data_IF_019237196046
#
_entry.id   IF_019237196046
#
_cell.length_a   1.000
_cell.length_b   1.000
_cell.length_c   1.000
_cell.angle_alpha   90.00
_cell.angle_beta   90.00
_cell.angle_gamma   90.00
#
_symmetry.space_group_name_H-M   'P 1'
#
loop_
_entity.id
_entity.type
_entity.pdbx_description
1 polymer ?
#
# COMPACT_ATOMS: atom_id res chain seq x y z
N UNK A 1 -45.07 -1.41 19.15
CA UNK A 1 -44.92 -2.22 20.68
C UNK A 1 -43.19 -2.36 20.50
N UNK A 2 -42.66 -1.45 20.98
CA UNK A 2 -41.08 -0.95 21.28
C UNK A 2 -40.51 -2.00 21.86
N UNK A 3 -39.66 -2.95 21.97
CA UNK A 3 -38.46 -3.36 22.85
C UNK A 3 -36.98 -3.12 22.86
N UNK A 4 -37.26 -2.21 24.21
CA UNK A 4 -36.09 -1.47 24.36
C UNK A 4 -34.96 -2.80 25.11
N UNK A 5 -33.93 -3.12 24.22
CA UNK A 5 -33.30 -4.02 25.17
C UNK A 5 -31.90 -3.03 25.39
N UNK A 6 -31.51 -3.04 27.12
CA UNK A 6 -30.62 -2.26 28.04
C UNK A 6 -30.15 -3.51 27.91
N UNK A 7 -28.70 -3.11 27.12
CA UNK A 7 -27.42 -3.89 28.17
C UNK A 7 -26.32 -3.29 28.54
N UNK A 8 -26.09 -3.65 29.71
CA UNK A 8 -25.17 -3.25 30.59
C UNK A 8 -24.25 -4.10 30.98
N UNK A 9 -23.41 -4.00 30.13
CA UNK A 9 -21.66 -4.34 30.62
C UNK A 9 -21.00 -4.01 31.52
N UNK A 10 -21.11 -4.12 32.90
CA UNK A 10 -20.35 -3.86 33.92
C UNK A 10 -19.16 -4.79 33.49
N UNK A 11 -17.74 -4.42 33.44
CA UNK A 11 -16.81 -5.01 32.97
C UNK A 11 -16.19 -4.94 34.46
N UNK A 12 -16.23 -6.15 35.41
CA UNK A 12 -14.76 -5.78 36.14
C UNK A 12 -13.86 -6.35 35.92
N UNK A 13 -13.02 -5.78 36.19
CA UNK A 13 -11.43 -6.16 35.92
C UNK A 13 -10.83 -6.67 36.87
N UNK A 14 -10.23 -7.93 37.09
CA UNK A 14 -9.38 -8.80 38.02
C UNK A 14 -8.53 -7.87 38.67
N UNK A 15 -7.73 -7.72 39.51
CA UNK A 15 -7.12 -7.09 40.30
C UNK A 15 -6.03 -8.69 40.23
N UNK A 16 -5.27 -8.44 39.36
CA UNK A 16 -3.70 -9.13 39.07
C UNK A 16 -3.05 -9.26 40.49
N UNK A 17 -3.39 -10.34 41.38
CA UNK A 17 -1.94 -10.15 42.30
C UNK A 17 -0.85 -10.42 41.77
N UNK A 18 0.20 -9.25 41.94
CA UNK A 18 1.65 -10.07 41.54
C UNK A 18 2.34 -10.89 42.57
N UNK A 19 2.31 -12.22 42.07
CA UNK A 19 2.85 -13.13 43.02
C UNK A 19 4.32 -13.30 42.98
N UNK A 20 5.60 -12.48 43.63
CA UNK A 20 6.56 -12.23 43.82
C UNK A 20 7.29 -14.04 44.26
N UNK A 21 7.35 -14.28 42.42
CA UNK A 21 8.26 -15.89 42.44
C UNK A 21 9.44 -15.79 42.80
N UNK A 22 9.88 -16.39 43.92
CA UNK A 22 11.70 -16.11 44.51
C UNK A 22 12.58 -17.21 43.21
N UNK A 23 12.45 -16.80 41.97
CA UNK A 23 13.82 -17.34 41.30
C UNK A 23 14.81 -17.70 42.26
N UNK A 24 15.12 -18.89 42.74
CA UNK A 24 16.64 -19.41 43.29
C UNK A 24 17.76 -19.04 42.27
N UNK A 25 18.74 -18.67 42.32
CA UNK A 25 19.79 -18.04 42.24
C UNK A 25 21.00 -19.16 42.06
N UNK A 26 20.39 -20.17 40.96
CA UNK A 26 21.79 -21.40 40.58
C UNK A 26 21.70 -20.02 39.34
N UNK A 27 22.94 -19.64 39.02
CA UNK A 27 23.76 -18.97 38.07
C UNK A 27 24.79 -19.92 37.37
N UNK A 28 23.54 -21.05 36.73
CA UNK A 28 24.35 -21.43 35.43
C UNK A 28 24.80 -20.69 34.66
N UNK A 29 25.79 -20.43 33.87
CA UNK A 29 26.67 -19.65 33.08
C UNK A 29 25.79 -20.02 31.46
N UNK A 30 24.94 -19.62 31.20
CA UNK A 30 24.08 -19.41 29.96
C UNK A 30 24.90 -18.62 29.12
N UNK A 31 25.52 -19.63 28.25
CA UNK A 31 26.35 -18.78 27.13
C UNK A 31 26.06 -17.60 26.03
N UNK A 32 24.41 -17.45 25.89
CA UNK A 32 23.36 -16.82 25.15
C UNK A 32 23.08 -17.70 24.15
N UNK A 33 22.26 -17.25 23.21
CA UNK A 33 21.28 -17.90 22.55
C UNK A 33 22.01 -17.90 21.72
N UNK A 34 22.41 -18.81 20.23
CA UNK A 34 23.34 -18.59 19.26
C UNK A 34 23.63 -17.62 18.04
N UNK A 35 22.40 -17.40 18.00
CA UNK A 35 21.57 -16.46 17.38
C UNK A 35 21.20 -14.86 17.89
N UNK A 36 21.97 -14.53 19.01
CA UNK A 36 22.26 -13.17 19.65
C UNK A 36 22.56 -12.31 19.18
N UNK A 37 21.68 -10.82 18.97
CA UNK A 37 22.04 -9.96 18.62
C UNK A 37 21.68 -8.55 19.10
N UNK A 38 22.94 -8.11 19.98
CA UNK A 38 22.55 -7.06 21.10
C UNK A 38 20.97 -5.94 20.52
N UNK A 39 20.10 -5.82 21.51
CA UNK A 39 19.35 -5.33 21.11
C UNK A 39 17.80 -5.56 19.37
N UNK A 40 18.42 -6.68 19.35
CA UNK A 40 17.37 -6.91 18.11
C UNK A 40 17.08 -8.58 18.16
N UNK A 41 17.90 -9.35 18.57
CA UNK A 41 17.20 -11.13 18.39
C UNK A 41 18.07 -11.50 19.50
N UNK A 42 17.61 -12.49 20.04
CA UNK A 42 17.80 -13.80 21.21
C UNK A 42 17.60 -13.75 22.51
N UNK A 43 18.45 -14.41 23.14
CA UNK A 43 18.12 -14.11 24.61
C UNK A 43 20.07 -14.05 24.39
N UNK A 44 20.18 -12.88 25.67
CA UNK A 44 21.56 -12.41 26.07
C UNK A 44 22.34 -13.39 27.01
N UNK A 45 23.16 -13.40 26.67
CA UNK A 45 23.92 -14.33 27.83
C UNK A 45 23.95 -13.82 29.21
N UNK A 46 24.01 -15.30 30.03
CA UNK A 46 23.61 -15.00 31.50
C UNK A 46 21.70 -15.18 31.63
N UNK A 47 20.97 -14.87 30.46
CA UNK A 47 19.89 -14.73 30.83
C UNK A 47 18.97 -15.99 30.03
N UNK A 48 18.46 -16.89 30.45
CA UNK A 48 18.12 -18.25 29.74
C UNK A 48 16.82 -18.08 29.50
N UNK A 49 16.38 -18.69 28.35
CA UNK A 49 15.25 -18.47 27.73
C UNK A 49 13.94 -19.25 28.97
N UNK A 50 12.70 -18.50 29.19
CA UNK A 50 12.04 -19.12 29.62
C UNK A 50 11.91 -20.97 29.88
N UNK A 51 11.66 -21.36 30.86
CA UNK A 51 10.86 -22.75 30.90
C UNK A 51 9.95 -23.26 29.97
N UNK A 52 10.29 -24.44 28.86
CA UNK A 52 9.71 -24.37 27.42
C UNK A 52 9.55 -23.42 26.60
N UNK A 53 10.75 -22.24 26.32
CA UNK A 53 10.60 -21.43 25.23
C UNK A 53 12.14 -21.85 24.57
N UNK A 54 12.03 -22.25 23.22
CA UNK A 54 13.41 -22.16 22.54
C UNK A 54 14.20 -20.84 22.63
N UNK A 55 15.90 -21.49 22.25
CA UNK A 55 16.84 -20.97 22.37
C UNK A 55 16.54 -19.91 21.16
N UNK A 56 16.81 -20.39 20.27
CA UNK A 56 16.83 -20.51 19.14
C UNK A 56 15.31 -20.02 18.06
N UNK A 57 15.00 -19.28 17.13
CA UNK A 57 13.70 -19.28 16.82
C UNK A 57 13.61 -20.72 15.36
N UNK A 58 12.35 -21.27 15.21
CA UNK A 58 12.49 -22.50 14.65
C UNK A 58 13.19 -21.95 12.90
N UNK A 59 14.19 -23.00 12.34
CA UNK A 59 14.09 -22.92 10.87
C UNK A 59 13.16 -22.96 10.06
N UNK A 60 12.76 -22.15 9.17
CA UNK A 60 11.63 -21.43 8.40
C UNK A 60 11.92 -22.82 7.52
N UNK A 61 10.61 -23.64 7.63
CA UNK A 61 10.60 -25.43 5.84
C UNK A 61 10.71 -24.31 4.95
N UNK A 62 11.15 -24.87 4.01
CA UNK A 62 11.79 -24.39 2.60
C UNK A 62 9.94 -24.24 2.26
N UNK A 63 9.61 -23.36 1.21
CA UNK A 63 8.41 -23.70 0.85
C UNK A 63 7.79 -24.71 -0.11
N UNK A 64 6.65 -25.07 -0.11
CA UNK A 64 6.81 -26.60 -1.05
C UNK A 64 6.14 -25.72 -2.44
N UNK A 65 6.77 -26.78 -3.19
CA UNK A 65 7.25 -26.77 -4.95
C UNK A 65 5.92 -27.44 -5.30
N UNK A 66 5.27 -27.24 -6.64
CA UNK A 66 4.31 -28.09 -7.42
C UNK A 66 5.16 -29.43 -7.56
N UNK A 67 6.42 -30.17 -7.52
CA UNK A 67 7.00 -30.58 -8.09
C UNK A 67 6.43 -31.84 -6.81
N UNK A 68 6.73 -31.15 -5.10
CA UNK A 68 6.47 -32.06 -4.08
C UNK A 68 4.97 -32.59 -3.76
N UNK A 69 4.55 -32.60 -4.58
CA UNK A 69 2.87 -33.08 -4.81
C UNK A 69 2.67 -34.17 -5.01
N UNK A 70 2.20 -35.34 -3.70
CA UNK A 70 2.25 -36.86 -4.72
C UNK A 70 1.24 -36.76 -5.97
N UNK A 71 1.66 -37.41 -6.98
CA UNK A 71 1.50 -37.34 -8.00
C UNK A 71 0.07 -39.01 -7.62
N UNK A 72 -1.54 -38.25 -8.55
CA UNK A 72 -2.46 -38.77 -8.20
C UNK A 72 -1.99 -39.94 -8.83
N UNK A 73 -1.86 -41.33 -8.33
CA UNK A 73 -1.88 -42.59 -8.86
C UNK A 73 -2.32 -43.26 -10.12
N UNK A 74 -2.14 -42.63 -11.17
CA UNK A 74 -3.20 -43.22 -12.50
C UNK A 74 -3.48 -44.36 -12.03
N UNK A 75 -4.66 -44.56 -11.51
CA UNK A 75 -4.99 -46.35 -11.65
C UNK A 75 -5.82 -45.77 -12.92
N UNK A 76 -4.80 -46.00 -14.34
CA UNK A 76 -5.12 -46.57 -15.37
C UNK A 76 -4.53 -47.41 -15.53
N UNK A 77 -5.67 -48.91 -15.22
CA UNK A 77 -5.71 -50.16 -16.29
C UNK A 77 -6.30 -51.37 -15.59
N UNK A 78 -6.94 -51.43 -14.56
CA UNK A 78 -7.76 -51.93 -13.84
C UNK A 78 -9.43 -51.65 -13.91
N UNK A 79 -10.08 -52.32 -15.26
CA UNK A 79 -11.14 -52.21 -15.27
C UNK A 79 -11.69 -51.78 -14.47
N UNK A 80 -12.71 -50.59 -14.58
CA UNK A 80 -13.83 -50.44 -13.36
C UNK A 80 -14.66 -51.61 -12.47
N UNK A 81 -13.93 -52.46 -11.82
CA UNK A 81 -14.62 -53.18 -10.92
C UNK A 81 -15.76 -52.43 -10.37
N UNK A 82 -16.94 -52.73 -10.23
CA UNK A 82 -18.52 -52.14 -9.87
C UNK A 82 -18.48 -50.81 -8.98
N UNK A 83 -17.60 -49.53 -9.09
CA UNK A 83 -16.82 -49.38 -7.91
C UNK A 83 -18.19 -48.52 -7.70
N UNK A 84 -18.58 -48.43 -6.20
CA UNK A 84 -19.81 -47.89 -5.90
C UNK A 84 -19.35 -46.43 -6.09
N UNK A 85 -20.93 -45.51 -6.06
CA UNK A 85 -21.00 -44.21 -6.85
C UNK A 85 -20.11 -43.43 -5.49
N UNK A 86 -20.02 -43.49 -4.38
CA UNK A 86 -19.41 -42.96 -3.35
C UNK A 86 -17.86 -42.98 -3.49
N UNK A 87 -17.16 -44.04 -4.00
CA UNK A 87 -16.02 -44.35 -4.43
C UNK A 87 -15.46 -43.41 -5.59
N UNK A 88 -16.24 -42.88 -6.67
CA UNK A 88 -16.09 -42.40 -7.85
C UNK A 88 -16.29 -40.93 -7.18
N UNK A 89 -16.81 -40.35 -6.24
CA UNK A 89 -17.30 -39.10 -5.63
C UNK A 89 -16.09 -38.94 -5.08
N UNK A 90 -15.22 -39.52 -4.31
CA UNK A 90 -14.18 -39.24 -3.33
C UNK A 90 -13.16 -39.09 -4.59
N UNK A 91 -13.34 -39.86 -5.71
CA UNK A 91 -12.01 -40.08 -6.41
C UNK A 91 -12.11 -38.81 -7.54
N UNK A 92 -13.24 -38.38 -7.65
CA UNK A 92 -13.12 -36.70 -8.45
C UNK A 92 -12.92 -35.96 -7.19
N UNK A 93 -13.23 -35.67 -6.23
CA UNK A 93 -13.08 -34.74 -4.91
C UNK A 93 -11.45 -34.81 -4.70
N UNK A 94 -10.55 -35.85 -4.99
CA UNK A 94 -9.17 -35.72 -4.53
C UNK A 94 -8.79 -35.15 -5.67
N UNK A 95 -9.28 -35.67 -7.19
CA UNK A 95 -8.64 -34.69 -8.63
C UNK A 95 -8.74 -33.54 -8.44
N UNK A 96 -9.86 -33.11 -8.08
CA UNK A 96 -10.56 -31.52 -7.89
C UNK A 96 -8.88 -30.79 -6.54
N UNK A 97 -8.73 -31.63 -5.71
CA UNK A 97 -8.45 -31.48 -4.75
C UNK A 97 -6.70 -31.00 -5.20
N UNK A 98 -6.36 -31.86 -6.04
CA UNK A 98 -5.29 -32.29 -6.19
C UNK A 98 -4.91 -30.72 -7.13
N UNK A 99 -5.89 -30.59 -8.07
CA UNK A 99 -5.76 -29.71 -9.60
C UNK A 99 -5.64 -28.32 -8.79
N UNK A 100 -6.85 -28.34 -7.70
CA UNK A 100 -6.60 -26.68 -7.16
C UNK A 100 -5.34 -26.35 -6.55
N UNK A 101 -4.69 -27.20 -5.37
CA UNK A 101 -3.42 -26.64 -4.93
C UNK A 101 -2.22 -27.11 -5.50
N UNK A 102 -2.20 -27.69 -6.81
CA UNK A 102 -1.13 -27.58 -7.97
C UNK A 102 -1.40 -26.05 -8.35
N UNK A 103 -2.20 -25.79 -8.56
CA UNK A 103 -2.39 -24.43 -9.33
C UNK A 103 -2.09 -23.59 -8.24
N UNK A 104 -2.54 -23.49 -6.82
CA UNK A 104 -1.77 -22.50 -6.09
C UNK A 104 -0.72 -22.50 -5.74
N UNK A 105 0.06 -23.56 -5.67
CA UNK A 105 1.22 -23.97 -5.92
C UNK A 105 2.17 -22.98 -6.91
N UNK A 106 1.57 -23.38 -8.28
CA UNK A 106 2.29 -23.03 -9.78
C UNK A 106 2.34 -21.33 -9.08
N UNK A 107 1.31 -20.65 -9.22
CA UNK A 107 0.61 -19.29 -8.88
C UNK A 107 1.57 -19.00 -7.67
N UNK A 108 2.05 -19.37 -6.72
CA UNK A 108 2.64 -18.98 -5.72
C UNK A 108 4.43 -18.68 -5.89
N UNK A 109 4.94 -19.88 -6.73
CA UNK A 109 5.85 -19.92 -7.31
C UNK A 109 6.26 -19.09 -8.15
N UNK A 110 4.89 -18.71 -8.93
CA UNK A 110 5.42 -17.45 -10.37
C UNK A 110 5.64 -15.95 -9.22
N UNK A 111 4.85 -15.86 -8.51
CA UNK A 111 4.94 -14.65 -7.40
C UNK A 111 6.21 -14.68 -6.98
N UNK A 112 6.84 -15.84 -6.28
CA UNK A 112 7.67 -16.03 -5.74
C UNK A 112 8.64 -15.28 -7.04
N UNK A 113 9.29 -15.53 -7.94
CA UNK A 113 9.82 -15.59 -9.10
C UNK A 113 10.02 -14.48 -9.42
N UNK A 114 8.74 -13.82 -9.56
CA UNK A 114 8.72 -12.20 -10.20
C UNK A 114 9.27 -11.33 -8.90
N UNK A 115 8.83 -11.67 -7.42
CA UNK A 115 9.53 -11.11 -6.31
C UNK A 115 11.20 -11.02 -6.20
N UNK A 116 11.82 -12.10 -6.52
CA UNK A 116 13.63 -12.28 -6.84
C UNK A 116 13.65 -11.57 -7.95
N UNK A 117 13.06 -11.89 -8.61
CA UNK A 117 13.38 -10.92 -10.06
C UNK A 117 13.08 -9.29 -9.65
N UNK A 118 12.45 -8.69 -9.20
CA UNK A 118 12.02 -7.45 -8.57
C UNK A 118 13.62 -7.05 -8.25
N UNK A 119 13.60 -7.85 -6.78
CA UNK A 119 14.29 -7.97 -5.41
C UNK A 119 15.86 -7.67 -6.63
N UNK A 120 16.43 -8.86 -7.07
CA UNK A 120 17.30 -8.28 -7.64
C UNK A 120 17.87 -7.17 -8.78
N UNK A 121 16.68 -6.34 -9.52
CA UNK A 121 17.13 -5.53 -10.22
C UNK A 121 17.12 -4.22 -9.28
N UNK A 122 16.25 -4.29 -8.01
CA UNK A 122 16.30 -3.33 -7.00
C UNK A 122 17.50 -3.02 -6.14
N UNK A 123 18.69 -4.47 -5.97
CA UNK A 123 20.05 -4.45 -5.82
C UNK A 123 20.77 -4.06 -6.32
N UNK A 124 21.01 -4.40 -8.17
CA UNK A 124 21.79 -3.79 -8.99
C UNK A 124 21.52 -2.33 -8.76
N UNK A 125 20.78 -1.62 -9.00
CA UNK A 125 20.46 -0.27 -8.40
C UNK A 125 20.86 0.94 -7.55
N UNK A 126 20.79 -0.67 -6.64
CA UNK A 126 21.74 0.09 -5.38
C UNK A 126 23.31 0.13 -4.96
N UNK A 127 23.67 -1.13 -5.76
CA UNK A 127 24.95 -1.01 -6.22
C UNK A 127 25.80 -0.22 -7.15
N UNK A 128 24.53 0.04 -8.10
CA UNK A 128 25.25 1.24 -9.16
C UNK A 128 25.15 2.35 -8.57
N UNK A 129 24.24 3.01 -7.56
CA UNK A 129 24.14 4.19 -7.00
C UNK A 129 25.01 4.10 -5.97
N UNK A 130 25.60 3.11 -5.23
CA UNK A 130 27.02 3.19 -4.51
C UNK A 130 28.31 3.26 -5.59
N UNK A 131 28.31 2.92 -6.69
CA UNK A 131 29.29 3.14 -6.85
C UNK A 131 30.00 4.13 -7.88
N UNK A 132 28.48 4.83 -7.90
CA UNK A 132 28.55 6.42 -8.59
C UNK A 132 28.76 7.42 -7.49
N UNK A 133 28.05 7.07 -6.53
CA UNK A 133 29.11 7.80 -5.31
C UNK A 133 30.12 7.48 -4.64
N UNK A 134 30.37 6.45 -4.94
CA UNK A 134 32.09 5.76 -4.56
C UNK A 134 32.84 6.82 -6.03
N UNK A 135 32.57 6.80 -7.16
CA UNK A 135 33.56 7.74 -7.85
C UNK A 135 33.46 9.31 -7.37
N UNK A 136 31.92 9.63 -7.43
CA UNK A 136 32.33 11.34 -7.28
C UNK A 136 33.16 11.53 -5.93
N UNK A 137 32.74 10.53 -5.01
CA UNK A 137 33.38 10.81 -3.91
C UNK A 137 35.29 10.66 -3.98
N UNK A 138 35.64 9.94 -4.85
CA UNK A 138 37.08 9.43 -5.66
C UNK A 138 37.55 11.16 -6.35
N UNK A 139 36.30 11.65 -6.98
CA UNK A 139 36.52 12.83 -7.72
C UNK A 139 36.86 14.02 -6.67
N UNK A 140 35.83 13.78 -5.93
CA UNK A 140 35.66 15.27 -4.34
C UNK A 140 36.90 15.03 -3.92
N UNK A 141 38.18 13.72 -3.51
CA UNK A 141 39.31 14.02 -2.66
C UNK A 141 40.55 14.24 -3.63
N UNK A 142 40.02 13.93 -4.73
CA UNK A 142 41.21 14.58 -5.73
C UNK A 142 41.28 16.09 -6.06
N UNK A 143 40.34 16.53 -6.02
CA UNK A 143 39.87 17.76 -6.63
C UNK A 143 40.67 18.52 -5.26
N UNK A 144 40.08 18.14 -3.53
CA UNK A 144 39.58 18.48 -2.49
C UNK A 144 41.79 18.63 -2.04
N UNK A 145 42.23 17.75 -2.74
CA UNK A 145 43.84 17.26 -2.06
C UNK A 145 44.33 18.23 -3.16
N UNK A 146 44.16 19.04 -4.45
CA UNK A 146 44.49 19.82 -5.41
C UNK A 146 44.53 20.83 -5.16
N UNK A 147 43.39 21.55 -4.42
CA UNK A 147 43.10 22.41 -3.56
C UNK A 147 43.92 23.27 -2.73
N UNK A 148 44.70 24.39 -2.54
CA UNK A 148 45.62 24.65 -1.61
C UNK A 148 44.17 25.55 -0.50
N UNK A 149 43.43 25.82 -0.57
CA UNK A 149 42.50 26.39 0.00
C UNK A 149 41.11 25.36 0.54
N UNK A 150 41.18 24.40 0.20
CA UNK A 150 40.12 22.98 0.65
C UNK A 150 40.42 22.95 2.35
N UNK A 151 39.11 23.20 2.81
CA UNK A 151 39.06 22.54 4.32
C UNK A 151 39.96 21.48 4.58
N UNK A 152 40.43 20.56 4.23
CA UNK A 152 41.19 19.47 4.44
C UNK A 152 42.55 19.50 4.59
N UNK A 153 43.32 20.93 3.83
CA UNK A 153 44.58 21.67 3.60
C UNK A 153 44.41 22.79 4.35
N UNK A 154 43.62 23.34 4.73
CA UNK A 154 43.63 24.21 5.69
C UNK A 154 43.56 24.05 7.18
N UNK A 155 43.39 22.65 7.06
CA UNK A 155 43.17 22.56 8.91
C UNK A 155 44.77 21.08 8.49
N UNK A 156 45.43 21.06 9.25
CA UNK A 156 46.70 20.32 9.18
C UNK A 156 45.71 19.53 10.42
N UNK A 157 46.60 17.95 10.30
CA UNK A 157 46.14 16.88 11.52
C UNK A 157 46.30 17.72 12.38
N UNK A 158 46.99 18.57 12.48
CA UNK A 158 47.20 19.00 14.01
C UNK A 158 46.51 20.33 14.53
N UNK A 159 45.52 20.53 13.43
CA UNK A 159 44.28 21.45 13.99
C UNK A 159 44.69 22.99 14.04
N UNK A 160 45.98 23.50 13.33
CA UNK A 160 46.76 25.13 13.36
C UNK A 160 46.01 25.24 11.66
N UNK A 161 45.40 26.28 11.75
CA UNK A 161 44.95 26.97 10.33
C UNK A 161 46.12 27.74 10.15
N UNK A 162 46.30 27.93 8.54
CA UNK A 162 47.38 28.49 8.48
C UNK A 162 46.54 30.49 8.55
N UNK A 163 45.35 30.62 8.97
CA UNK A 163 44.97 31.66 9.46
C UNK A 163 45.31 32.13 10.85
N UNK A 164 45.83 30.97 12.15
CA UNK A 164 46.51 31.29 13.21
C UNK A 164 47.02 32.08 13.22
N UNK A 165 48.30 32.63 12.23
CA UNK A 165 48.84 33.61 12.30
C UNK A 165 48.29 34.71 12.02
N UNK A 166 47.66 35.14 11.60
CA UNK A 166 47.14 37.20 11.49
C UNK A 166 47.21 37.13 12.87
N UNK A 167 47.48 38.03 13.22
CA UNK A 167 47.38 38.72 14.45
C UNK A 167 46.29 39.21 15.00
N UNK A 168 45.92 38.74 15.93
CA UNK A 168 44.61 38.94 17.06
C UNK A 168 44.52 40.64 17.31
N UNK A 169 44.21 41.19 16.03
CA UNK A 169 43.55 42.99 16.57
C UNK A 169 42.52 42.43 17.56
N UNK A 170 42.24 42.98 18.51
CA UNK A 170 41.08 42.70 19.34
C UNK A 170 39.95 43.13 18.85
N UNK A 171 39.03 42.08 18.61
CA UNK A 171 37.61 42.27 18.35
C UNK A 171 36.62 42.26 19.67
N UNK A 172 36.17 43.32 20.49
CA UNK A 172 35.60 43.15 21.47
C UNK A 172 34.50 42.33 21.58
N UNK A 173 34.37 41.21 21.99
CA UNK A 173 33.02 40.01 21.55
C UNK A 173 32.37 40.02 23.31
N UNK A 174 31.31 41.00 23.30
CA UNK A 174 30.64 40.33 24.11
C UNK A 174 29.67 39.50 24.24
N UNK A 175 29.90 38.72 25.20
CA UNK A 175 28.66 37.51 24.99
C UNK A 175 27.42 37.80 26.14
N UNK A 176 26.32 37.52 25.65
CA UNK A 176 24.77 37.89 26.28
C UNK A 176 24.87 36.60 26.75
N UNK A 177 25.10 36.86 28.43
CA UNK A 177 25.12 35.53 29.38
C UNK A 177 23.37 36.19 29.29
N UNK A 178 22.64 34.90 29.09
CA UNK A 178 21.70 34.40 30.07
C UNK A 178 21.25 33.18 30.31
N UNK A 179 21.49 33.30 31.92
CA UNK A 179 21.72 32.22 32.56
C UNK A 179 20.04 31.80 32.79
N UNK A 180 19.22 31.57 32.48
CA UNK A 180 18.55 30.49 33.00
C UNK A 180 18.69 29.30 32.86
N UNK A 181 17.92 28.03 33.81
CA UNK A 181 18.45 26.48 33.89
C UNK A 181 16.70 26.37 33.22
N UNK A 182 16.18 26.02 32.42
CA UNK A 182 14.92 25.56 31.54
C UNK A 182 15.42 24.62 30.78
N UNK A 183 14.19 23.22 31.69
CA UNK A 183 14.91 22.00 31.59
C UNK A 183 14.85 21.56 30.03
N UNK A 184 15.94 21.10 29.43
CA UNK A 184 16.36 21.18 27.97
C UNK A 184 15.48 20.04 27.64
N UNK A 185 14.36 20.36 26.68
CA UNK A 185 14.13 19.46 25.30
C UNK A 185 14.64 20.62 24.51
N UNK A 186 15.85 20.11 24.07
CA UNK A 186 16.60 20.15 23.31
C UNK A 186 15.87 20.13 21.92
N UNK A 187 15.51 21.41 21.24
CA UNK A 187 14.83 21.31 19.96
C UNK A 187 15.63 21.30 19.01
N UNK A 188 15.22 19.93 18.17
CA UNK A 188 16.65 19.63 17.08
C UNK A 188 17.05 20.49 16.38
N UNK A 189 18.32 20.20 16.14
CA UNK A 189 19.14 21.30 15.46
C UNK A 189 18.41 21.78 14.17
N UNK A 190 18.02 23.22 13.88
CA UNK A 190 17.63 23.63 12.74
C UNK A 190 18.85 23.41 11.57
N UNK A 191 18.62 22.44 11.10
CA UNK A 191 19.67 22.61 9.81
C UNK A 191 18.51 23.03 8.88
N UNK A 192 19.25 24.27 8.24
CA UNK A 192 19.04 25.30 6.94
C UNK A 192 20.39 24.81 5.90
N UNK A 193 19.71 23.83 5.14
CA UNK A 193 19.95 23.20 4.29
C UNK A 193 20.04 24.05 2.85
N UNK A 194 20.84 24.80 2.76
CA UNK A 194 21.14 25.79 1.26
C UNK A 194 21.08 24.44 0.46
N UNK A 195 20.05 24.84 -0.38
CA UNK A 195 20.38 24.09 -1.53
C UNK A 195 19.98 25.28 -3.14
N UNK A 196 20.93 25.07 -3.88
CA UNK A 196 21.43 26.01 -4.61
C UNK A 196 20.01 26.82 -5.54
N UNK A 197 19.98 27.75 -5.65
CA UNK A 197 18.93 28.26 -6.56
C UNK A 197 18.75 27.50 -7.77
N UNK A 198 18.89 27.36 -8.47
CA UNK A 198 18.53 26.40 -9.77
C UNK A 198 17.78 25.15 -9.40
N UNK A 199 18.11 24.71 -8.46
CA UNK A 199 17.00 23.08 -7.98
C UNK A 199 16.40 23.50 -7.58
N UNK A 200 16.26 24.95 -6.71
CA UNK A 200 15.02 25.12 -5.96
C UNK A 200 14.02 25.66 -7.16
N UNK A 201 15.00 26.79 -8.42
CA UNK A 201 13.76 26.60 -8.64
C UNK A 201 13.24 25.44 -9.86
N UNK A 202 14.14 24.60 -10.52
CA UNK A 202 13.31 23.24 -11.30
C UNK A 202 12.47 22.73 -9.98
N UNK A 203 12.75 22.70 -8.78
CA UNK A 203 11.60 21.44 -8.06
C UNK A 203 10.47 22.51 -7.99
N UNK A 204 10.44 23.89 -7.95
CA UNK A 204 8.99 25.15 -7.88
C UNK A 204 8.68 24.52 -9.14
N UNK A 205 9.26 24.83 -10.01
CA UNK A 205 8.36 24.27 -11.67
C UNK A 205 7.66 23.18 -11.92
N UNK A 206 8.38 21.97 -11.20
CA UNK A 206 8.08 20.53 -11.16
C UNK A 206 6.77 20.54 -10.11
N UNK A 207 6.66 20.95 -9.27
CA UNK A 207 5.56 21.30 -8.14
C UNK A 207 4.62 21.50 -8.80
N UNK A 208 4.56 23.15 -9.44
CA UNK A 208 3.68 23.32 -10.28
C UNK A 208 2.51 22.57 -11.38
N UNK A 209 3.64 22.03 -12.30
CA UNK A 209 3.15 21.35 -13.55
C UNK A 209 2.63 19.86 -12.44
N UNK A 210 3.09 18.97 -11.83
CA UNK A 210 2.07 18.06 -10.54
C UNK A 210 1.02 18.92 -10.29
N UNK A 211 1.08 19.87 -9.53
CA UNK A 211 -0.05 20.51 -9.37
C UNK A 211 -1.11 21.11 -10.24
N UNK A 212 -0.91 21.03 -11.38
CA UNK A 212 -1.53 21.37 -12.74
C UNK A 212 -2.35 19.85 -13.02
N UNK A 213 -1.57 18.91 -13.62
CA UNK A 213 -1.77 17.82 -13.50
C UNK A 213 -2.59 17.23 -12.67
N UNK A 214 -2.74 17.01 -11.35
CA UNK A 214 -3.35 17.00 -10.25
C UNK A 214 -4.74 17.40 -10.24
N UNK A 215 -4.61 19.05 -10.41
CA UNK A 215 -6.06 19.70 -10.95
C UNK A 215 -6.70 19.14 -11.85
N UNK A 216 -6.14 18.70 -13.52
CA UNK A 216 -6.65 18.19 -14.62
C UNK A 216 -7.31 17.00 -14.23
N UNK A 217 -6.98 15.93 -13.75
CA UNK A 217 -7.83 14.94 -13.34
C UNK A 217 -8.12 14.88 -12.76
N UNK A 218 -8.24 15.78 -11.43
CA UNK A 218 -9.78 16.30 -10.59
C UNK A 218 -10.73 16.64 -11.51
N UNK A 219 -10.35 17.41 -12.21
CA UNK A 219 -11.37 18.31 -13.31
C UNK A 219 -12.35 17.22 -13.72
N UNK A 220 -11.40 15.91 -14.43
CA UNK A 220 -11.99 14.97 -15.51
C UNK A 220 -12.71 14.19 -14.86
N UNK A 221 -12.53 14.22 -13.73
CA UNK A 221 -13.34 13.01 -12.45
C UNK A 221 -14.28 14.00 -12.36
N UNK A 222 -14.57 15.06 -12.22
CA UNK A 222 -15.70 16.17 -11.81
C UNK A 222 -16.30 16.22 -12.94
N UNK A 223 -16.09 16.57 -14.06
CA UNK A 223 -16.72 16.00 -15.33
C UNK A 223 -17.67 14.44 -15.71
N UNK A 224 -16.83 13.45 -15.45
CA UNK A 224 -17.26 12.45 -15.60
C UNK A 224 -18.60 12.08 -14.73
N UNK A 225 -18.22 12.94 -13.28
CA UNK A 225 -19.31 12.49 -12.20
C UNK A 225 -20.76 13.28 -13.15
N UNK A 226 -20.66 14.35 -13.18
CA UNK A 226 -21.53 15.02 -13.83
C UNK A 226 -22.43 14.47 -15.10
N UNK A 227 -21.67 13.55 -15.85
CA UNK A 227 -21.57 13.03 -17.10
C UNK A 227 -22.96 11.64 -16.89
N UNK A 228 -22.19 10.94 -15.26
CA UNK A 228 -22.78 9.86 -14.89
C UNK A 228 -24.45 10.36 -14.44
N UNK A 229 -24.21 11.78 -13.89
CA UNK A 229 -25.78 12.31 -13.30
C UNK A 229 -26.58 12.46 -14.61
N UNK A 230 -25.75 12.75 -15.27
CA UNK A 230 -26.68 13.46 -16.87
C UNK A 230 -27.83 12.27 -16.96
N UNK A 231 -26.54 10.97 -17.49
CA UNK A 231 -27.20 9.65 -17.61
C UNK A 231 -28.26 9.07 -16.53
N UNK A 232 -28.23 9.18 -15.59
CA UNK A 232 -29.21 9.02 -14.27
C UNK A 232 -30.20 9.94 -13.86
N UNK A 233 -29.78 11.41 -14.70
CA UNK A 233 -30.81 12.24 -14.26
C UNK A 233 -32.42 11.79 -15.07
N UNK A 234 -32.19 10.61 -16.99
CA UNK A 234 -33.25 10.55 -17.14
C UNK A 234 -34.06 9.37 -16.28
N UNK A 235 -33.69 9.02 -15.27
CA UNK A 235 -34.28 8.12 -13.77
C UNK A 235 -34.95 8.53 -12.83
N UNK A 236 -34.70 10.06 -13.35
CA UNK A 236 -35.52 11.24 -12.20
C UNK A 236 -36.97 11.22 -12.04
N UNK A 237 -37.77 11.67 -10.96
CA UNK A 237 -39.05 11.30 -10.75
C UNK A 237 -38.97 12.95 -10.97
N UNK A 238 -40.03 13.04 -12.38
CA UNK A 238 -41.08 14.25 -12.66
C UNK A 238 -42.57 14.43 -12.78
N UNK A 239 -43.06 15.12 -12.42
CA UNK A 239 -44.61 14.75 -12.28
C UNK A 239 -45.41 13.89 -13.48
N UNK A 240 -44.86 14.33 -14.92
CA UNK A 240 -44.90 13.01 -15.83
C UNK A 240 -44.50 11.41 -15.43
N UNK A 241 -43.99 11.07 -14.82
CA UNK A 241 -43.36 9.83 -14.71
C UNK A 241 -43.66 9.01 -13.15
N UNK A 242 -44.42 10.12 -12.06
CA UNK A 242 -44.25 9.61 -10.72
C UNK A 242 -45.01 8.40 -10.94
N UNK A 243 -46.46 8.55 -11.28
CA UNK A 243 -47.19 7.59 -10.99
C UNK A 243 -46.89 6.60 -11.37
N UNK A 244 -46.24 5.79 -12.69
CA UNK A 244 -45.31 5.13 -12.93
C UNK A 244 -44.09 4.77 -12.41
N UNK A 245 -43.12 5.38 -11.62
CA UNK A 245 -42.12 5.10 -10.74
C UNK A 245 -43.10 4.14 -9.69
N UNK A 246 -44.08 4.96 -8.91
CA UNK A 246 -44.99 4.80 -7.89
C UNK A 246 -45.04 2.76 -8.08
N UNK A 247 -45.78 2.95 -9.27
CA UNK A 247 -46.79 1.80 -10.09
C UNK A 247 -44.77 0.76 -9.78
N UNK A 248 -44.23 0.93 -10.44
CA UNK A 248 -42.77 0.09 -10.41
C UNK A 248 -42.09 -0.32 -8.77
N UNK A 249 -42.03 0.46 -8.13
CA UNK A 249 -41.41 0.64 -6.67
C UNK A 249 -42.75 -0.23 -5.99
N UNK A 250 -43.82 0.21 -6.08
CA UNK A 250 -44.87 -0.97 -5.14
C UNK A 250 -44.69 -2.49 -5.58
N UNK A 251 -44.84 -2.52 -6.91
CA UNK A 251 -44.57 -3.72 -7.72
C UNK A 251 -42.99 -4.42 -7.04
N UNK A 252 -42.28 -3.76 -6.79
CA UNK A 252 -40.71 -3.92 -7.16
C UNK A 252 -40.61 -4.40 -5.09
N UNK A 253 -41.16 -3.74 -4.78
CA UNK A 253 -41.35 -3.94 -3.11
C UNK A 253 -42.13 -5.14 -2.54
N UNK A 254 -42.21 -6.09 -3.33
CA UNK A 254 -42.65 -7.76 -3.25
C UNK A 254 -41.21 -8.34 -3.39
N UNK A 255 -39.86 -7.56 -3.72
CA UNK A 255 -38.59 -8.09 -3.50
C UNK A 255 -38.07 -8.12 -2.02
N UNK A 256 -38.46 -8.68 -1.29
CA UNK A 256 -37.64 -8.70 -0.06
C UNK A 256 -36.16 -8.63 0.08
N UNK A 257 -35.96 -7.24 0.90
CA UNK A 257 -34.51 -6.99 1.24
C UNK A 257 -33.64 -7.91 1.39
N UNK A 258 -32.48 -7.65 1.19
CA UNK A 258 -32.07 -9.31 1.22
C UNK A 258 -31.69 -9.18 2.61
N UNK A 259 -31.36 -9.91 3.26
CA UNK A 259 -31.21 -9.59 4.73
C UNK A 259 -30.12 -10.40 4.68
N UNK A 260 -28.96 -9.76 5.66
CA UNK A 260 -27.28 -9.74 5.80
C UNK A 260 -26.90 -10.65 6.04
N UNK A 261 -27.99 -12.48 6.55
CA UNK A 261 -27.68 -13.40 6.79
C UNK A 261 -28.09 -14.30 5.07
N UNK A 262 -28.79 -14.18 4.30
CA UNK A 262 -28.60 -14.36 3.17
C UNK A 262 -27.51 -13.55 1.93
N UNK A 263 -26.99 -12.38 2.29
CA UNK A 263 -25.65 -12.13 1.58
C UNK A 263 -24.75 -12.82 1.54
N UNK A 264 -24.47 -13.17 3.04
CA UNK A 264 -23.75 -14.38 3.68
C UNK A 264 -23.75 -15.61 3.14
N UNK A 265 -24.92 -16.49 3.33
CA UNK A 265 -25.42 -17.27 2.45
C UNK A 265 -25.17 -17.69 1.25
N UNK A 266 -25.68 -16.31 0.67
CA UNK A 266 -25.46 -15.95 -1.03
C UNK A 266 -24.21 -16.31 -1.29
N UNK A 267 -23.34 -15.45 -0.64
CA UNK A 267 -21.61 -15.39 -0.66
C UNK A 267 -21.06 -16.63 -0.79
N UNK A 268 -21.34 -17.55 0.02
CA UNK A 268 -21.07 -19.12 1.00
C UNK A 268 -21.42 -20.55 -0.12
N UNK A 269 -22.91 -19.85 -0.16
CA UNK A 269 -23.32 -20.98 -1.69
C UNK A 269 -22.86 -20.87 -2.99
N UNK A 270 -22.60 -19.66 -3.19
CA UNK A 270 -21.58 -19.43 -4.63
C UNK A 270 -20.17 -19.62 -4.51
N UNK A 271 -19.85 -19.96 -3.11
CA UNK A 271 -18.10 -20.38 -2.86
C UNK A 271 -17.39 -19.51 -2.85
N UNK A 272 -17.87 -17.91 -2.89
CA UNK A 272 -17.16 -16.93 -3.04
C UNK A 272 -17.37 -16.39 -4.31
N UNK A 273 -17.26 -17.01 -5.26
CA UNK A 273 -17.73 -16.29 -6.84
C UNK A 273 -18.53 -15.72 -7.39
N UNK A 274 -18.20 -14.59 -7.57
CA UNK A 274 -19.08 -13.45 -8.10
C UNK A 274 -20.22 -13.98 -9.13
N UNK A 275 -21.94 -13.99 -9.36
CA UNK A 275 -22.62 -14.45 -9.29
C UNK A 275 -22.69 -13.86 -10.84
N UNK A 276 -23.38 -14.72 -11.90
CA UNK A 276 -23.48 -14.48 -13.43
C UNK A 276 -23.91 -13.03 -13.65
N UNK A 277 -25.13 -12.43 -13.01
CA UNK A 277 -25.53 -11.26 -12.75
C UNK A 277 -24.48 -10.35 -12.73
N UNK A 278 -23.47 -10.32 -11.28
CA UNK A 278 -22.96 -9.44 -11.09
C UNK A 278 -21.77 -9.31 -11.99
N UNK A 279 -20.92 -10.91 -12.83
CA UNK A 279 -20.22 -10.73 -13.26
C UNK A 279 -20.64 -9.82 -14.48
N UNK A 280 -21.80 -10.17 -15.38
CA UNK A 280 -21.94 -9.71 -16.20
C UNK A 280 -21.92 -7.97 -15.73
N UNK A 281 -22.55 -7.28 -14.93
CA UNK A 281 -22.57 -5.80 -14.31
C UNK A 281 -20.77 -5.62 -14.65
N UNK A 282 -20.31 -6.08 -13.81
CA UNK A 282 -18.70 -5.74 -13.64
C UNK A 282 -18.39 -5.85 -15.02
N UNK A 283 -18.51 -6.76 -15.97
CA UNK A 283 -18.04 -6.46 -17.71
C UNK A 283 -18.37 -5.18 -18.57
N UNK A 284 -20.02 -5.56 -17.66
CA UNK A 284 -20.32 -4.25 -18.63
C UNK A 284 -19.41 -3.16 -18.37
N UNK A 285 -19.05 -2.66 -16.56
CA UNK A 285 -18.21 -1.40 -16.26
C UNK A 285 -17.00 -1.16 -16.60
N UNK A 286 -16.79 -2.84 -16.61
CA UNK A 286 -15.31 -2.72 -17.44
C UNK A 286 -15.24 -2.46 -19.04
N UNK A 287 -15.94 -2.75 -19.76
CA UNK A 287 -15.69 -2.31 -20.95
C UNK A 287 -16.24 -0.52 -20.93
N UNK A 288 -16.84 -0.30 -20.27
CA UNK A 288 -17.12 1.09 -20.44
C UNK A 288 -16.44 1.97 -19.99
N UNK A 289 -15.30 1.48 -18.82
CA UNK A 289 -13.86 2.00 -18.59
C UNK A 289 -12.96 2.02 -19.36
N UNK A 290 -12.82 1.06 -20.21
CA UNK A 290 -11.87 1.02 -21.37
C UNK A 290 -12.47 1.44 -22.83
N UNK A 291 -13.60 1.79 -23.22
CA UNK A 291 -13.90 2.14 -24.09
C UNK A 291 -14.37 4.10 -23.83
N UNK A 292 -13.98 4.28 -22.66
CA UNK A 292 -14.01 5.84 -22.39
C UNK A 292 -15.63 6.32 -22.48
N UNK A 293 -16.83 5.33 -22.00
CA UNK A 293 -18.13 5.64 -22.39
C UNK A 293 -18.54 5.44 -20.62
N UNK A 294 -19.39 5.77 -20.33
CA UNK A 294 -20.29 5.56 -18.58
C UNK A 294 -21.40 5.03 -18.85
N UNK A 295 -22.32 5.03 -17.65
CA UNK A 295 -23.50 4.54 -17.25
C UNK A 295 -23.93 2.96 -17.65
N UNK A 296 -25.13 2.85 -17.54
CA UNK A 296 -25.27 1.68 -17.41
C UNK A 296 -25.79 0.87 -19.13
N UNK A 297 -25.79 2.19 -20.20
CA UNK A 297 -26.51 1.81 -20.94
C UNK A 297 -25.38 1.89 -22.57
N UNK A 298 -24.06 1.79 -21.58
CA UNK A 298 -22.44 2.49 -22.64
C UNK A 298 -22.97 3.70 -23.41
N UNK A 299 -23.59 4.71 -22.68
CA UNK A 299 -23.67 5.95 -23.78
C UNK A 299 -22.46 6.59 -23.39
N UNK A 300 -22.14 7.46 -24.40
CA UNK A 300 -20.77 8.28 -24.96
C UNK A 300 -20.67 8.79 -23.58
N UNK A 301 -19.11 9.00 -23.05
CA UNK A 301 -18.28 9.35 -22.10
C UNK A 301 -17.67 10.20 -22.03
N UNK A 302 -16.95 10.67 -20.94
CA UNK A 302 -15.72 11.84 -21.29
C UNK A 302 -15.40 12.18 -22.26
N UNK A 303 -14.54 11.25 -22.95
CA UNK A 303 -13.27 10.70 -24.20
C UNK A 303 -14.37 11.23 -25.06
N UNK A 304 -15.47 10.28 -25.39
CA UNK A 304 -16.10 10.65 -26.39
C UNK A 304 -17.13 11.58 -26.92
N UNK A 305 -17.59 12.19 -25.49
CA UNK A 305 -17.76 13.78 -25.61
C UNK A 305 -16.68 14.96 -26.20
N UNK A 306 -15.16 15.02 -25.72
CA UNK A 306 -14.59 15.29 -26.33
C UNK A 306 -14.39 15.15 -27.84
N UNK A 307 -14.48 13.79 -28.22
CA UNK A 307 -13.69 13.82 -29.84
C UNK A 307 -15.49 14.18 -30.32
N UNK A 308 -16.24 14.04 -30.29
CA UNK A 308 -17.52 14.47 -30.32
C UNK A 308 -17.13 16.18 -30.72
N UNK A 309 -17.31 17.05 -30.09
CA UNK A 309 -16.91 18.02 -29.61
C UNK A 309 -15.91 18.62 -30.72
N UNK A 310 -14.77 17.84 -30.64
CA UNK A 310 -13.50 18.11 -31.69
C UNK A 310 -13.95 17.88 -33.16
N UNK A 311 -15.10 17.03 -33.49
CA UNK A 311 -15.80 16.91 -34.72
C UNK A 311 -16.97 17.86 -34.76
N UNK A 312 -17.72 18.69 -34.26
CA UNK A 312 -18.61 19.56 -34.16
C UNK A 312 -18.31 20.95 -33.27
N UNK A 313 -17.66 22.17 -34.44
CA UNK A 313 -16.85 22.63 -33.00
C UNK A 313 -17.87 23.72 -32.82
N UNK A 314 -18.93 24.24 -34.23
CA UNK A 314 -19.82 25.30 -33.75
C UNK A 314 -20.36 24.83 -32.88
N UNK A 315 -21.04 23.04 -32.16
CA UNK A 315 -21.63 23.41 -30.68
C UNK A 315 -20.59 23.51 -29.50
N UNK A 316 -19.85 23.91 -29.78
CA UNK A 316 -18.10 23.89 -28.53
C UNK A 316 -18.23 25.31 -28.49
N UNK A 317 -18.84 26.07 -29.59
CA UNK A 317 -18.69 27.51 -29.52
C UNK A 317 -19.91 28.39 -28.93
N UNK A 318 -20.67 27.36 -29.30
CA UNK A 318 -22.16 27.92 -28.41
C UNK A 318 -22.18 27.65 -26.70
N UNK A 319 -21.36 26.83 -26.51
CA UNK A 319 -21.57 26.42 -24.79
C UNK A 319 -20.26 27.86 -24.20
N UNK A 320 -19.60 27.99 -25.06
CA UNK A 320 -18.39 28.90 -24.38
C UNK A 320 -19.51 30.65 -24.30
N UNK A 321 -20.41 30.33 -25.38
CA UNK A 321 -20.99 31.79 -25.72
C UNK A 321 -21.96 31.76 -23.97
N UNK A 322 -22.57 30.71 -23.93
CA UNK A 322 -23.96 30.32 -22.92
C UNK A 322 -22.60 30.47 -21.72
N UNK A 323 -21.62 30.23 -21.61
CA UNK A 323 -20.98 30.55 -20.09
C UNK A 323 -20.51 31.66 -19.82
N UNK A 324 -20.23 32.56 -20.87
CA UNK A 324 -19.60 34.20 -20.96
C UNK A 324 -20.65 34.69 -20.63
N UNK A 325 -22.15 34.37 -20.93
CA UNK A 325 -23.16 35.27 -20.57
C UNK A 325 -24.03 34.89 -19.72
N UNK A 326 -23.44 34.09 -18.19
CA UNK A 326 -23.53 33.89 -17.01
C UNK A 326 -22.60 34.70 -15.95
N UNK A 327 -21.45 35.39 -16.49
CA UNK A 327 -20.65 36.08 -15.99
C UNK A 327 -20.87 37.56 -16.03
N UNK A 328 -21.62 37.83 -16.59
CA UNK A 328 -22.68 39.28 -16.70
C UNK A 328 -23.84 39.27 -16.30
#
# INVERSE_FOLDING_TARGET
MSLLIQRGLKATVPAVRLSVCHSSTQSSSYGGSSNYVPGKQGYAPGFPPPKNFRDAPKAKLPPKLASDLPQPKDRSRDEPKASSVAKQYREKLRQLRFGYMHDHLVGQEAKREKNKRSLAVAREIQMDRREKLRKERAVYEAQVRDDPLSAANVMNPEGRTMLSNVGAAEVPQEPPQSTEPVGYRLAPPRVTISMPEAANAARTSERQRNWRVAGERRHVDNVQALMNLFHDAESFVHYGNLDKKIYDFLNVLAVSQRTLAEMIDGLNENGGVTTAPEVARRTTELRNTLQGTTGRSSRLGYDGLVQWLDTHPADAEGLIDMAKKKEE
#
